data_IF_390504677660
#
_entry.id   IF_390504677660
#
_cell.length_a   1.000
_cell.length_b   1.000
_cell.length_c   1.000
_cell.angle_alpha   90.00
_cell.angle_beta   90.00
_cell.angle_gamma   90.00
#
_symmetry.space_group_name_H-M   'P 1'
#
loop_
_entity.id
_entity.type
_entity.pdbx_description
1 polymer ?
#
# COMPACT_ATOMS: atom_id res chain seq x y z
N UNK A 1 57.15 53.15 44.32
CA UNK A 1 56.66 53.24 43.10
C UNK A 1 55.66 51.79 42.77
N UNK A 2 54.50 51.98 42.85
CA UNK A 2 52.94 51.71 41.71
C UNK A 2 52.86 50.33 42.22
N UNK A 3 51.41 49.62 42.85
CA UNK A 3 50.44 49.45 42.53
C UNK A 3 50.55 47.57 42.24
N UNK A 4 49.67 46.88 42.63
CA UNK A 4 48.39 46.60 43.42
C UNK A 4 47.88 45.39 43.38
N UNK A 5 47.20 44.85 44.34
CA UNK A 5 45.70 43.75 43.93
C UNK A 5 46.41 42.29 43.33
N UNK A 6 46.28 41.89 44.59
CA UNK A 6 45.20 40.20 44.68
C UNK A 6 44.52 39.28 43.59
N UNK A 7 44.53 37.82 43.68
CA UNK A 7 43.76 37.39 43.00
C UNK A 7 44.02 35.91 43.05
N UNK A 8 42.84 35.27 43.81
CA UNK A 8 43.13 34.06 43.97
C UNK A 8 42.98 33.12 42.75
N UNK A 9 43.42 32.00 43.24
CA UNK A 9 43.23 30.77 41.43
C UNK A 9 42.69 29.67 42.09
N UNK A 10 41.71 29.09 41.79
CA UNK A 10 41.03 27.99 41.77
C UNK A 10 41.35 26.85 41.01
N UNK A 11 41.71 25.55 41.57
CA UNK A 11 42.52 24.48 41.11
C UNK A 11 40.91 23.80 39.71
N UNK A 12 41.52 24.04 38.50
CA UNK A 12 39.92 23.17 37.81
C UNK A 12 40.84 21.70 37.28
N UNK A 13 40.26 20.73 38.17
CA UNK A 13 40.10 19.17 37.46
C UNK A 13 40.35 19.58 36.05
N UNK A 14 40.96 18.87 34.88
CA UNK A 14 40.97 18.55 34.16
C UNK A 14 40.19 17.15 33.78
N UNK A 15 39.05 16.48 33.45
CA UNK A 15 38.46 15.11 33.24
C UNK A 15 38.89 15.35 31.64
N UNK A 16 39.91 14.39 31.22
CA UNK A 16 40.12 14.11 30.04
C UNK A 16 38.96 12.87 29.42
N UNK A 17 38.38 13.51 28.78
CA UNK A 17 37.40 12.45 27.76
C UNK A 17 37.84 12.02 26.88
N UNK A 18 37.78 10.56 26.67
CA UNK A 18 38.54 9.87 25.47
C UNK A 18 37.54 10.02 24.49
N UNK A 19 38.11 10.98 23.46
CA UNK A 19 37.58 11.16 21.97
C UNK A 19 38.41 9.95 21.40
N UNK A 20 37.33 9.24 21.10
CA UNK A 20 36.82 7.65 19.95
C UNK A 20 37.20 8.47 18.80
N UNK A 21 38.01 7.99 17.57
CA UNK A 21 38.63 8.24 16.25
C UNK A 21 37.06 8.16 15.32
N UNK A 22 37.33 9.17 14.84
CA UNK A 22 36.63 9.88 13.90
C UNK A 22 37.18 9.57 12.74
N UNK A 23 36.27 8.57 11.91
CA UNK A 23 36.25 8.12 10.59
C UNK A 23 35.67 9.70 9.52
N UNK A 24 36.38 10.63 9.01
CA UNK A 24 35.98 11.25 8.36
C UNK A 24 35.34 11.44 6.83
N UNK A 25 34.36 10.34 6.63
CA UNK A 25 33.29 10.02 5.08
C UNK A 25 32.34 10.91 5.59
N UNK A 26 31.84 12.05 5.00
CA UNK A 26 30.92 13.26 5.53
C UNK A 26 29.60 12.95 5.05
N UNK A 27 29.10 11.66 5.08
CA UNK A 27 27.68 11.42 5.04
C UNK A 27 27.03 11.61 6.73
N UNK A 28 25.90 11.77 6.38
CA UNK A 28 24.88 11.64 7.93
C UNK A 28 25.07 10.16 8.34
N UNK A 29 25.54 10.45 9.41
CA UNK A 29 25.76 8.79 9.65
C UNK A 29 23.89 8.65 10.52
N UNK A 30 23.62 7.29 10.08
CA UNK A 30 22.44 6.97 9.86
C UNK A 30 21.46 6.96 11.27
N UNK A 31 20.27 7.37 11.86
CA UNK A 31 20.28 7.23 13.43
C UNK A 31 19.96 5.80 13.79
N UNK A 32 20.38 5.51 15.13
CA UNK A 32 20.23 4.34 15.85
C UNK A 32 18.69 3.42 15.80
N UNK A 33 17.73 4.85 16.19
CA UNK A 33 15.87 4.64 16.00
C UNK A 33 15.94 5.61 15.25
N UNK A 34 15.46 5.29 14.04
CA UNK A 34 14.77 6.36 12.96
C UNK A 34 13.43 6.96 13.25
N UNK A 35 13.07 8.03 12.99
CA UNK A 35 11.43 8.59 12.99
C UNK A 35 10.15 7.48 12.65
N UNK A 36 10.80 7.32 11.11
CA UNK A 36 9.99 6.21 10.61
C UNK A 36 10.97 5.30 9.82
N UNK A 37 10.77 4.01 9.15
CA UNK A 37 11.42 3.30 8.19
C UNK A 37 10.13 2.99 7.06
N UNK A 38 10.53 3.24 5.91
CA UNK A 38 9.46 3.03 4.62
C UNK A 38 10.00 1.62 4.27
N UNK A 39 9.11 0.90 4.28
CA UNK A 39 9.56 -0.80 3.68
C UNK A 39 9.07 -0.83 2.50
N UNK A 40 9.44 -0.74 1.06
CA UNK A 40 9.35 -1.56 0.24
C UNK A 40 9.40 -2.89 0.00
N UNK A 41 7.81 -3.79 -0.09
CA UNK A 41 7.83 -5.14 -0.38
C UNK A 41 7.60 -5.20 -1.98
N UNK A 42 8.15 -5.59 -2.77
CA UNK A 42 8.16 -6.16 -4.00
C UNK A 42 8.61 -7.46 -4.73
N UNK A 43 7.75 -8.17 -3.95
CA UNK A 43 8.05 -9.76 -4.18
C UNK A 43 7.94 -10.32 -5.56
N UNK A 44 8.26 -11.50 -5.92
CA UNK A 44 8.46 -11.91 -7.79
C UNK A 44 6.51 -11.92 -7.70
N UNK A 45 6.48 -11.14 -8.94
CA UNK A 45 5.42 -11.20 -9.67
C UNK A 45 5.17 -12.12 -10.88
N UNK A 46 6.37 -12.98 -11.19
CA UNK A 46 6.18 -13.68 -12.80
C UNK A 46 5.30 -15.07 -12.08
N UNK A 47 5.87 -15.70 -13.00
CA UNK A 47 5.66 -17.09 -12.70
C UNK A 47 6.46 -18.29 -12.62
N UNK A 48 6.73 -19.17 -12.75
CA UNK A 48 7.80 -19.88 -12.23
C UNK A 48 9.16 -20.26 -13.46
N UNK A 49 8.74 -19.28 -13.97
CA UNK A 49 10.03 -19.33 -15.49
C UNK A 49 10.49 -18.07 -15.19
N UNK A 50 11.81 -17.67 -14.87
CA UNK A 50 12.63 -16.36 -15.20
C UNK A 50 12.58 -15.49 -16.36
N UNK A 51 11.99 -15.74 -17.52
CA UNK A 51 11.55 -15.16 -18.45
C UNK A 51 9.86 -14.89 -18.34
N UNK A 52 9.19 -14.92 -17.61
CA UNK A 52 8.01 -14.82 -17.48
C UNK A 52 7.94 -13.18 -17.58
N UNK A 53 6.26 -12.55 -18.22
CA UNK A 53 6.04 -11.08 -17.78
C UNK A 53 6.04 -11.34 -16.39
N UNK A 54 7.14 -10.49 -15.60
CA UNK A 54 7.20 -9.72 -14.29
C UNK A 54 7.44 -8.11 -14.23
N UNK A 55 6.66 -7.60 -13.03
CA UNK A 55 6.88 -6.15 -13.15
C UNK A 55 8.16 -6.03 -12.42
N UNK A 56 9.65 -6.64 -12.33
CA UNK A 56 10.92 -6.87 -11.61
C UNK A 56 11.67 -5.09 -12.19
N UNK A 57 11.62 -4.82 -13.73
CA UNK A 57 12.15 -3.95 -14.39
C UNK A 57 11.02 -2.44 -14.08
N UNK A 58 9.74 -2.62 -13.44
CA UNK A 58 9.19 -1.25 -13.33
C UNK A 58 9.43 -1.24 -11.75
N UNK A 59 9.79 -2.68 -10.86
CA UNK A 59 10.17 -2.07 -9.59
C UNK A 59 11.57 -1.61 -9.47
N UNK A 60 12.25 -1.50 -10.39
CA UNK A 60 13.83 -0.90 -10.62
C UNK A 60 13.72 0.38 -11.02
N UNK A 61 12.69 0.65 -11.87
CA UNK A 61 11.94 2.42 -12.49
C UNK A 61 11.56 3.02 -10.80
N UNK A 62 10.63 2.53 -10.44
CA UNK A 62 10.10 2.93 -8.69
C UNK A 62 11.35 3.14 -8.08
N UNK A 63 11.80 2.22 -7.53
CA UNK A 63 13.25 2.74 -6.94
C UNK A 63 13.77 3.62 -7.22
N UNK A 64 14.18 3.57 -8.54
CA UNK A 64 14.91 5.04 -9.17
C UNK A 64 14.35 6.00 -8.93
N UNK A 65 12.88 6.22 -8.82
CA UNK A 65 12.20 7.76 -8.79
C UNK A 65 12.18 7.94 -6.81
N UNK A 66 12.18 6.75 -6.53
CA UNK A 66 12.47 6.87 -4.83
C UNK A 66 13.58 7.51 -4.70
N UNK A 67 15.02 7.55 -5.12
CA UNK A 67 16.13 8.21 -5.11
C UNK A 67 15.93 9.20 -5.68
N UNK A 68 15.73 9.70 -6.60
CA UNK A 68 15.28 10.66 -7.61
C UNK A 68 14.70 11.77 -5.92
N UNK A 69 13.43 11.48 -5.99
CA UNK A 69 12.86 12.08 -4.36
C UNK A 69 13.68 12.69 -3.43
N UNK A 70 14.63 11.43 -2.97
CA UNK A 70 15.90 11.51 -1.80
C UNK A 70 16.68 12.41 -2.13
N UNK A 71 17.03 12.37 -3.63
CA UNK A 71 18.58 13.21 -3.90
C UNK A 71 17.50 14.78 -3.77
N UNK A 72 16.81 15.04 -4.38
CA UNK A 72 15.43 16.11 -4.48
C UNK A 72 15.44 16.79 -2.78
N UNK A 73 15.45 16.25 -1.92
CA UNK A 73 15.16 16.38 -0.82
C UNK A 73 16.53 16.13 0.08
N UNK A 74 17.70 16.48 -0.48
CA UNK A 74 19.13 16.35 -0.18
C UNK A 74 19.33 15.66 1.58
N UNK A 75 18.75 14.36 0.80
CA UNK A 75 18.58 12.88 1.54
C UNK A 75 17.30 12.53 2.61
N UNK A 76 17.46 11.93 3.77
CA UNK A 76 16.31 11.28 4.20
C UNK A 76 15.73 11.83 5.92
N UNK A 77 17.05 12.30 6.28
CA UNK A 77 16.64 13.41 7.78
C UNK A 77 16.45 12.03 8.55
N UNK A 78 15.74 11.90 9.62
CA UNK A 78 15.51 10.82 10.49
C UNK A 78 14.87 9.53 10.23
N UNK A 79 14.53 9.76 8.60
CA UNK A 79 13.82 8.30 8.30
C UNK A 79 14.83 7.17 7.66
N UNK A 80 14.48 5.70 7.23
CA UNK A 80 15.47 4.87 6.80
C UNK A 80 14.66 4.46 5.50
N UNK A 81 14.79 3.98 4.58
CA UNK A 81 14.58 3.14 3.41
C UNK A 81 14.63 1.52 3.26
N UNK A 82 14.07 0.80 4.00
CA UNK A 82 14.31 -1.05 3.12
C UNK A 82 13.53 -0.90 2.16
N UNK A 83 13.71 -2.22 1.12
CA UNK A 83 13.47 -2.28 -0.21
C UNK A 83 14.05 -4.14 0.05
N UNK A 84 13.05 -5.13 -0.16
CA UNK A 84 12.93 -6.46 -0.02
C UNK A 84 12.16 -5.98 -1.54
N UNK A 85 13.28 -7.05 -2.55
CA UNK A 85 13.12 -7.19 -3.54
C UNK A 85 13.13 -8.83 -4.70
N UNK A 86 12.58 -9.48 -5.17
CA UNK A 86 12.63 -10.83 -6.03
C UNK A 86 13.15 -10.67 -7.50
N UNK A 87 14.13 -10.68 -7.58
CA UNK A 87 14.39 -10.61 -9.13
C UNK A 87 14.35 -12.34 -9.94
N UNK A 88 13.75 -13.17 -9.02
CA UNK A 88 13.52 -14.75 -9.53
C UNK A 88 12.51 -15.02 -8.83
N UNK A 89 11.75 -16.21 -8.66
CA UNK A 89 11.34 -17.16 -8.20
C UNK A 89 11.21 -17.51 -6.79
N UNK A 90 12.82 -18.05 -6.57
CA UNK A 90 13.69 -18.41 -5.44
C UNK A 90 14.62 -17.44 -4.83
N UNK A 91 15.18 -16.56 -5.32
CA UNK A 91 15.78 -15.37 -4.61
C UNK A 91 15.33 -14.06 -4.70
N UNK A 92 15.61 -13.37 -3.61
CA UNK A 92 15.27 -12.16 -3.28
C UNK A 92 16.47 -11.93 -2.19
N UNK A 93 16.20 -10.16 -2.06
CA UNK A 93 17.47 -9.55 -1.27
C UNK A 93 16.63 -8.60 -0.26
N UNK A 94 17.05 -8.13 1.00
CA UNK A 94 16.71 -6.48 1.70
C UNK A 94 17.50 -5.85 1.35
N UNK A 95 17.32 -4.55 0.56
CA UNK A 95 18.28 -3.88 0.64
C UNK A 95 18.32 -2.63 1.30
N UNK A 96 18.89 -1.73 1.75
CA UNK A 96 18.83 0.30 2.13
C UNK A 96 19.85 0.55 1.14
N UNK A 97 18.40 2.02 0.94
CA UNK A 97 18.63 3.27 0.63
C UNK A 97 19.49 3.77 1.38
N UNK A 98 20.87 4.55 1.32
CA UNK A 98 21.13 5.41 1.91
C UNK A 98 21.56 6.53 0.90
N UNK A 99 21.99 8.01 1.61
CA UNK A 99 21.87 9.53 0.91
C UNK A 99 23.29 9.40 1.58
N UNK A 100 24.48 9.87 0.72
CA UNK A 100 26.12 9.39 1.02
C UNK A 100 26.83 10.49 -0.14
N UNK A 101 27.13 11.43 -0.11
CA UNK A 101 27.90 12.40 -1.13
C UNK A 101 27.00 12.62 -2.32
N UNK A 102 25.97 12.89 -1.98
CA UNK A 102 24.67 13.70 -2.94
C UNK A 102 24.16 12.65 -4.01
N UNK A 103 24.36 11.19 -3.02
CA UNK A 103 23.69 10.21 -4.75
C UNK A 103 23.16 9.12 -3.55
N UNK A 104 22.65 8.52 -3.72
CA UNK A 104 22.05 7.30 -3.32
C UNK A 104 22.71 5.65 -3.49
N UNK A 105 22.89 5.56 -2.58
CA UNK A 105 23.76 3.75 -2.44
C UNK A 105 22.55 2.48 -1.66
N UNK A 106 22.52 1.81 -2.75
CA UNK A 106 21.98 0.83 -2.29
C UNK A 106 22.97 -0.75 -0.99
N UNK A 107 22.46 -0.71 -0.40
CA UNK A 107 23.54 -1.99 0.42
C UNK A 107 22.75 -3.21 0.21
N UNK A 108 23.52 -3.93 0.47
CA UNK A 108 23.10 -5.25 0.60
C UNK A 108 22.81 -6.14 2.24
N UNK A 109 21.08 -5.77 2.74
CA UNK A 109 21.67 -5.94 4.19
C UNK A 109 21.62 -8.17 4.08
N UNK A 110 20.52 -8.32 3.42
CA UNK A 110 20.22 -9.65 3.56
C UNK A 110 20.08 -10.45 2.24
N UNK A 111 20.60 -11.68 1.78
CA UNK A 111 20.03 -12.40 0.46
C UNK A 111 18.95 -13.88 1.03
N UNK A 112 18.54 -13.63 0.52
CA UNK A 112 17.28 -14.85 0.73
C UNK A 112 17.16 -16.12 -0.16
N UNK A 113 16.84 -17.66 -0.14
CA UNK A 113 17.26 -18.52 -1.08
C UNK A 113 15.68 -18.98 -0.50
N UNK A 114 15.24 -19.52 -1.73
CA UNK A 114 14.08 -20.33 -1.62
C UNK A 114 12.99 -19.76 0.08
N UNK A 115 12.46 -18.47 -0.19
CA UNK A 115 11.70 -18.08 0.92
C UNK A 115 10.39 -17.90 0.40
N UNK A 116 9.41 -19.01 1.23
CA UNK A 116 8.47 -18.27 1.20
C UNK A 116 7.59 -17.08 1.55
N UNK A 117 8.04 -16.32 1.01
CA UNK A 117 6.93 -15.11 1.61
C UNK A 117 5.39 -15.27 1.11
N UNK A 118 4.81 -16.16 0.56
CA UNK A 118 3.45 -16.42 0.27
C UNK A 118 2.96 -16.41 1.77
N UNK A 119 3.43 -17.08 2.89
CA UNK A 119 2.97 -17.56 4.44
C UNK A 119 3.13 -16.28 5.32
N UNK A 120 2.56 -16.13 5.82
CA UNK A 120 2.51 -15.19 7.33
C UNK A 120 3.61 -15.26 7.82
N UNK A 121 4.73 -16.38 8.35
CA UNK A 121 5.54 -16.75 8.50
C UNK A 121 7.04 -16.08 8.04
N UNK A 122 6.97 -16.51 6.62
CA UNK A 122 7.54 -15.78 5.82
C UNK A 122 7.62 -14.32 5.55
N UNK A 123 6.30 -13.68 5.35
CA UNK A 123 6.34 -12.25 5.68
C UNK A 123 6.48 -11.37 6.91
N UNK A 124 6.20 -12.84 8.07
CA UNK A 124 7.41 -12.35 9.30
C UNK A 124 8.63 -12.34 9.59
N UNK A 125 9.23 -13.01 8.66
CA UNK A 125 10.49 -13.09 8.80
C UNK A 125 11.00 -12.06 8.22
N UNK A 126 10.92 -11.47 7.14
CA UNK A 126 11.22 -10.20 6.41
C UNK A 126 10.57 -8.83 7.80
N UNK A 127 9.79 -9.04 7.80
CA UNK A 127 9.32 -7.68 8.73
C UNK A 127 10.48 -7.96 10.09
N UNK A 128 10.49 -9.14 10.95
CA UNK A 128 11.59 -9.31 11.38
C UNK A 128 13.27 -8.53 11.29
N UNK A 129 13.64 -8.89 10.28
CA UNK A 129 14.68 -7.98 9.67
C UNK A 129 14.78 -7.06 9.01
N UNK A 130 13.98 -6.68 8.42
CA UNK A 130 13.30 -4.88 8.89
C UNK A 130 13.68 -4.41 10.09
N UNK A 131 12.94 -4.89 11.15
CA UNK A 131 12.61 -4.06 12.24
C UNK A 131 13.83 -4.44 13.01
N UNK A 132 15.06 -5.24 12.51
CA UNK A 132 16.66 -5.65 12.79
C UNK A 132 17.93 -4.31 12.54
N UNK A 133 17.40 -4.56 11.39
CA UNK A 133 18.28 -3.51 10.60
C UNK A 133 17.56 -1.88 10.79
N UNK A 134 16.84 -1.47 10.74
CA UNK A 134 16.19 -0.26 10.55
C UNK A 134 15.09 -0.29 11.62
N UNK A 135 15.24 -0.16 13.31
CA UNK A 135 14.41 -0.10 14.24
C UNK A 135 13.80 1.44 14.13
N UNK A 136 12.74 1.99 14.25
CA UNK A 136 12.14 3.38 14.47
C UNK A 136 10.69 3.31 15.38
N UNK A 137 10.39 4.17 15.42
CA UNK A 137 8.82 4.77 16.31
C UNK A 137 7.42 4.45 15.46
N UNK A 138 8.27 4.54 13.93
CA UNK A 138 6.97 4.55 12.97
C UNK A 138 7.52 3.46 11.59
N UNK A 139 6.32 2.88 11.14
CA UNK A 139 7.06 2.16 9.98
C UNK A 139 5.57 2.38 8.90
N UNK A 140 5.87 2.73 7.61
CA UNK A 140 5.47 2.54 6.67
C UNK A 140 5.86 1.51 5.49
N UNK A 141 4.70 0.70 5.07
CA UNK A 141 4.70 -0.44 4.17
C UNK A 141 4.30 -0.20 2.64
N UNK A 142 4.59 0.08 1.61
CA UNK A 142 4.51 0.02 0.16
C UNK A 142 5.11 -1.54 -0.41
N UNK A 143 3.73 -1.79 -0.88
CA UNK A 143 3.68 -2.89 -1.58
C UNK A 143 3.77 -3.01 -3.07
N UNK A 144 4.48 -3.19 -3.68
CA UNK A 144 4.21 -3.09 -5.69
C UNK A 144 4.32 -4.82 -6.14
N UNK A 145 3.13 -5.15 -6.86
CA UNK A 145 2.96 -6.70 -7.36
C UNK A 145 1.70 -6.11 -8.26
N UNK A 146 1.11 -7.53 -8.53
CA UNK A 146 -0.16 -7.15 -8.92
C UNK A 146 -1.25 -7.94 -7.80
N UNK A 147 -2.42 -7.29 -8.17
CA UNK A 147 -3.36 -7.27 -7.44
C UNK A 147 -4.83 -7.68 -7.81
N UNK A 148 -5.79 -7.94 -7.15
CA UNK A 148 -6.81 -8.33 -7.32
C UNK A 148 -8.39 -8.39 -6.29
N UNK A 149 -7.90 -7.40 -5.22
CA UNK A 149 -8.80 -7.37 -4.69
C UNK A 149 -8.96 -8.72 -2.92
N UNK A 150 -9.73 -8.82 -2.67
CA UNK A 150 -10.28 -9.92 -1.97
C UNK A 150 -10.25 -11.64 -2.25
N UNK A 151 -9.90 -11.49 -3.49
CA UNK A 151 -10.03 -13.02 -4.45
C UNK A 151 -9.12 -13.97 -3.76
N UNK A 152 -9.45 -14.86 -2.99
CA UNK A 152 -8.72 -15.86 -2.63
C UNK A 152 -7.22 -16.16 -3.39
N UNK A 153 -6.93 -16.37 -3.34
CA UNK A 153 -5.40 -17.48 -3.96
C UNK A 153 -5.94 -18.58 -4.37
N UNK A 154 -5.45 -18.90 -5.55
CA UNK A 154 -5.92 -20.37 -6.44
C UNK A 154 -7.11 -20.27 -6.75
N UNK A 155 -8.39 -18.80 -6.87
CA UNK A 155 -9.43 -19.18 -7.49
C UNK A 155 -9.03 -19.21 -8.67
N UNK A 156 -9.18 -19.65 -10.15
CA UNK A 156 -8.95 -19.81 -11.52
C UNK A 156 -10.33 -18.79 -12.04
N UNK A 157 -10.21 -17.55 -11.87
CA UNK A 157 -11.27 -16.79 -12.32
C UNK A 157 -10.02 -16.15 -13.63
N UNK A 158 -11.23 -15.23 -14.52
CA UNK A 158 -10.84 -14.42 -15.83
C UNK A 158 -8.88 -14.55 -15.84
N UNK A 159 -8.47 -15.13 -16.35
CA UNK A 159 -7.45 -15.32 -17.53
C UNK A 159 -6.11 -14.79 -16.72
N UNK A 160 -6.54 -13.18 -16.16
CA UNK A 160 -5.03 -12.51 -15.15
C UNK A 160 -4.98 -12.18 -13.91
N UNK A 161 -6.24 -12.54 -13.36
CA UNK A 161 -6.72 -12.45 -11.79
C UNK A 161 -6.00 -13.94 -11.04
N UNK A 162 -5.01 -12.79 -9.95
CA UNK A 162 -4.68 -13.69 -9.19
C UNK A 162 -5.30 -13.32 -7.34
N UNK A 163 -4.26 -13.09 -6.90
CA UNK A 163 -5.04 -12.47 -5.50
C UNK A 163 -3.65 -11.12 -5.09
N UNK A 164 -2.90 -11.42 -4.46
CA UNK A 164 -1.57 -10.57 -4.90
C UNK A 164 -0.32 -11.09 -4.68
N UNK A 165 0.62 -10.37 -5.36
CA UNK A 165 1.74 -11.90 -6.10
C UNK A 165 1.85 -12.31 -7.40
N UNK A 166 2.88 -12.75 -7.39
CA UNK A 166 3.24 -13.74 -8.73
C UNK A 166 1.90 -14.18 -9.61
N UNK A 167 2.24 -15.03 -10.73
CA UNK A 167 1.11 -15.53 -11.61
C UNK A 167 0.82 -16.60 -11.35
N UNK A 168 1.21 -17.20 -10.67
CA UNK A 168 0.92 -18.87 -10.13
C UNK A 168 0.75 -19.34 -9.17
N UNK A 169 -0.15 -19.95 -8.39
CA UNK A 169 -0.39 -19.86 -7.07
C UNK A 169 0.29 -19.83 -6.10
N UNK A 170 1.19 -20.50 -6.38
CA UNK A 170 3.01 -20.31 -5.62
C UNK A 170 3.60 -19.34 -5.10
N UNK A 171 2.92 -18.20 -5.68
CA UNK A 171 3.57 -16.70 -5.68
C UNK A 171 2.28 -16.00 -5.68
N UNK A 172 1.24 -16.78 -5.62
CA UNK A 172 0.08 -15.94 -4.50
C UNK A 172 -0.12 -15.63 -3.38
N UNK A 173 -0.98 -13.99 -2.74
CA UNK A 173 -0.74 -14.13 -1.30
C UNK A 173 -1.91 -13.62 -0.91
N UNK A 174 -2.65 -14.48 0.06
CA UNK A 174 -3.93 -13.53 0.89
C UNK A 174 -3.86 -12.16 1.51
N UNK A 175 -4.79 -11.12 1.46
CA UNK A 175 -4.84 -10.34 2.41
C UNK A 175 -4.86 -10.69 3.84
N UNK A 176 -5.57 -11.95 4.46
CA UNK A 176 -5.50 -12.42 5.42
C UNK A 176 -3.95 -12.86 5.87
N UNK A 177 -3.00 -13.50 5.04
CA UNK A 177 -1.84 -13.74 5.17
C UNK A 177 -1.17 -12.72 5.54
N UNK A 178 -1.34 -11.66 4.86
CA UNK A 178 -0.08 -10.37 5.04
C UNK A 178 -0.65 -9.45 6.43
N UNK A 179 -2.01 -9.73 6.96
CA UNK A 179 -2.25 -9.29 8.37
C UNK A 179 -1.89 -9.66 9.20
N UNK A 180 -1.59 -11.65 9.02
CA UNK A 180 -1.17 -12.61 10.01
C UNK A 180 0.52 -12.40 10.47
N UNK A 181 1.23 -11.88 8.76
CA UNK A 181 2.46 -11.73 9.24
C UNK A 181 3.14 -11.11 9.18
N UNK A 182 2.29 -9.71 9.68
CA UNK A 182 2.45 -8.51 10.19
C UNK A 182 2.53 -8.07 11.77
N UNK A 183 0.87 -8.88 11.95
CA UNK A 183 0.61 -8.97 13.71
C UNK A 183 1.72 -10.20 14.17
N UNK A 184 2.47 -10.82 13.16
CA UNK A 184 3.25 -12.29 13.98
C UNK A 184 4.59 -11.62 14.29
N UNK A 185 5.04 -10.47 13.70
CA UNK A 185 6.27 -10.07 13.56
C UNK A 185 6.20 -9.01 14.97
N UNK A 186 5.20 -8.48 15.16
CA UNK A 186 4.49 -7.54 16.74
C UNK A 186 4.71 -6.46 16.27
N UNK A 187 3.91 -5.88 14.90
CA UNK A 187 4.37 -4.25 13.78
C UNK A 187 2.99 -3.88 13.99
N UNK A 188 2.59 -2.73 13.41
CA UNK A 188 1.40 -2.08 13.33
C UNK A 188 2.34 -1.16 12.17
N UNK A 189 1.53 -0.69 10.89
CA UNK A 189 2.01 0.40 10.17
C UNK A 189 0.94 1.45 10.34
N UNK A 190 1.98 2.71 10.23
CA UNK A 190 1.06 3.65 9.84
C UNK A 190 0.41 3.84 8.58
N UNK A 191 1.28 3.72 7.33
CA UNK A 191 0.22 2.82 6.41
C UNK A 191 0.76 1.13 6.03
N UNK A 192 -0.53 1.29 4.85
CA UNK A 192 0.12 -0.14 3.97
C UNK A 192 -0.59 0.92 2.29
N UNK A 193 0.10 0.99 1.40
CA UNK A 193 0.33 1.51 -0.08
C UNK A 193 0.53 0.11 -0.34
N UNK A 194 -1.18 -0.24 -1.23
CA UNK A 194 -0.68 -1.49 -2.62
C UNK A 194 -0.38 -0.46 -3.65
N UNK A 195 1.06 0.12 -4.68
CA UNK A 195 1.10 0.22 -6.06
C UNK A 195 0.64 -1.41 -7.06
N UNK A 196 -0.78 -1.29 -6.68
CA UNK A 196 -1.10 -2.75 -7.23
C UNK A 196 -2.76 -2.70 -7.63
N UNK A 197 -2.95 -3.55 -8.54
CA UNK A 197 -4.78 -3.11 -9.19
C UNK A 197 -5.94 -3.54 -8.28
N UNK A 198 -6.72 -3.07 -7.75
CA UNK A 198 -8.22 -3.41 -7.52
C UNK A 198 -7.96 -3.66 -5.67
N UNK A 199 -7.52 -3.09 -5.07
CA UNK A 199 -7.12 -3.32 -3.43
C UNK A 199 -7.45 -2.03 -2.47
N UNK A 200 -8.23 -1.14 -3.44
CA UNK A 200 -9.42 -0.40 -2.41
C UNK A 200 -10.50 -0.88 -2.31
N UNK A 201 -10.85 -1.70 -1.69
CA UNK A 201 -11.92 -2.72 -1.07
C UNK A 201 -12.76 -2.70 0.63
N UNK A 202 -13.54 -2.77 0.87
CA UNK A 202 -14.46 -2.90 2.22
C UNK A 202 -13.75 -4.12 2.43
N UNK A 203 -13.31 -5.60 1.88
CA UNK A 203 -13.32 -6.54 2.19
C UNK A 203 -12.25 -6.48 2.77
N UNK A 204 -10.71 -5.67 1.59
CA UNK A 204 -9.42 -5.81 1.85
C UNK A 204 -9.10 -4.80 3.50
N UNK A 205 -9.80 -3.42 3.33
CA UNK A 205 -9.71 -2.62 3.96
C UNK A 205 -9.31 -3.41 5.58
N UNK A 206 -11.18 -4.28 5.72
CA UNK A 206 -11.56 -5.16 6.53
C UNK A 206 -10.21 -5.77 6.94
N UNK A 207 -9.49 -6.37 6.18
CA UNK A 207 -8.77 -7.61 7.02
C UNK A 207 -7.46 -6.81 7.21
N UNK A 208 -7.03 -5.73 6.90
CA UNK A 208 -6.25 -4.85 7.43
C UNK A 208 -6.33 -4.40 8.27
N UNK A 209 -7.50 -3.70 8.78
CA UNK A 209 -7.52 -3.29 9.75
C UNK A 209 -7.00 -2.76 11.09
N UNK A 210 -6.41 -4.17 11.73
CA UNK A 210 -5.69 -4.27 13.15
C UNK A 210 -4.22 -4.15 12.75
N UNK A 211 -3.44 -4.03 11.31
CA UNK A 211 -1.97 -4.12 10.85
C UNK A 211 -2.06 -3.14 10.08
N UNK A 212 -2.81 -1.84 10.49
CA UNK A 212 -2.61 -0.65 9.70
C UNK A 212 -3.40 0.67 9.86
N UNK A 213 -2.93 2.31 10.21
CA UNK A 213 -3.70 3.26 10.27
C UNK A 213 -4.71 3.50 9.15
N UNK A 214 -3.31 3.54 8.16
CA UNK A 214 -4.44 3.93 6.59
C UNK A 214 -3.91 2.97 5.94
N UNK A 215 -5.24 2.54 4.57
CA UNK A 215 -4.36 1.65 3.56
C UNK A 215 -4.75 2.94 2.09
N UNK A 216 -3.64 2.68 1.45
CA UNK A 216 -3.62 3.80 0.17
C UNK A 216 -3.83 2.53 -0.65
N UNK A 217 -4.92 2.57 -1.24
CA UNK A 217 -4.98 1.91 -2.77
C UNK A 217 -5.78 1.87 -3.64
N UNK A 218 -5.75 1.27 -4.75
CA UNK A 218 -6.29 1.76 -6.43
C UNK A 218 -7.91 1.11 -5.75
N UNK A 219 -9.26 1.54 -6.48
CA UNK A 219 -10.34 0.53 -6.76
C UNK A 219 -10.00 0.27 -7.54
N UNK A 220 -9.20 0.49 -9.26
CA UNK A 220 -9.04 0.04 -10.28
C UNK A 220 -7.88 -0.75 -10.35
N UNK A 221 -8.01 -0.82 -11.47
CA UNK A 221 -6.23 -1.20 -12.72
C UNK A 221 -5.00 0.05 -12.19
N UNK A 222 -4.20 -0.24 -12.02
CA UNK A 222 -3.17 0.73 -11.88
C UNK A 222 -1.79 0.76 -12.70
N UNK A 223 -1.78 1.29 -13.72
CA UNK A 223 -0.92 1.30 -14.78
C UNK A 223 0.28 1.17 -14.38
N UNK A 224 0.83 0.44 -15.35
CA UNK A 224 2.64 -0.77 -14.46
C UNK A 224 3.80 0.42 -14.32
N UNK A 225 3.55 1.73 -14.60
CA UNK A 225 4.71 2.98 -14.35
C UNK A 225 4.41 3.36 -12.52
N UNK A 226 3.04 2.52 -12.00
CA UNK A 226 2.65 2.41 -10.61
C UNK A 226 2.36 4.02 -9.92
N UNK A 227 2.99 4.35 -8.81
CA UNK A 227 2.99 5.65 -8.04
C UNK A 227 3.95 6.41 -8.65
N UNK A 228 3.13 7.91 -8.67
CA UNK A 228 5.16 8.60 -9.18
C UNK A 228 5.79 9.12 -7.86
N UNK A 229 5.88 7.72 -7.52
CA UNK A 229 7.52 8.36 -6.76
C UNK A 229 8.24 9.11 -5.90
N UNK A 230 9.23 9.71 -7.12
CA UNK A 230 9.28 11.36 -6.95
C UNK A 230 8.29 12.37 -6.64
N UNK A 231 7.52 12.66 -7.04
CA UNK A 231 6.65 13.37 -7.27
C UNK A 231 5.94 13.50 -5.70
N UNK A 232 5.43 12.06 -5.21
CA UNK A 232 4.79 11.46 -4.15
C UNK A 232 5.59 11.85 -3.02
N UNK A 233 7.12 11.58 -3.24
CA UNK A 233 8.23 11.25 -2.12
C UNK A 233 7.87 12.16 -0.66
N UNK A 234 8.08 13.78 -1.03
CA UNK A 234 7.93 14.50 0.33
C UNK A 234 6.50 14.55 0.83
N UNK A 235 5.50 13.92 0.36
CA UNK A 235 4.61 13.79 1.01
C UNK A 235 4.22 12.49 2.18
N UNK A 236 5.14 11.55 1.31
CA UNK A 236 5.40 9.65 2.26
C UNK A 236 6.70 10.35 3.52
N UNK A 237 7.43 11.18 3.37
CA UNK A 237 8.49 11.13 4.21
C UNK A 237 8.18 11.49 5.47
N UNK A 238 7.04 12.55 5.49
CA UNK A 238 6.48 13.14 6.93
C UNK A 238 6.29 12.35 7.33
N UNK A 239 6.52 12.91 8.99
CA UNK A 239 6.06 12.40 10.18
C UNK A 239 4.36 11.51 10.30
N UNK A 240 4.08 12.48 9.82
CA UNK A 240 2.54 12.38 9.39
C UNK A 240 2.38 12.14 7.37
N UNK A 241 2.17 11.58 7.13
CA UNK A 241 2.01 11.47 5.56
C UNK A 241 0.76 12.52 5.33
N UNK A 242 0.65 13.04 4.31
CA UNK A 242 -0.39 14.18 3.67
C UNK A 242 -1.17 13.26 2.38
N UNK A 243 -1.99 12.28 3.15
CA UNK A 243 -2.48 11.50 2.27
C UNK A 243 -3.48 11.94 1.24
N UNK A 244 -3.83 13.19 1.59
CA UNK A 244 -4.34 13.98 0.27
C UNK A 244 -3.82 14.84 -1.01
N UNK A 245 -2.21 15.09 -0.31
CA UNK A 245 -1.65 15.60 -1.28
C UNK A 245 -1.02 13.90 -1.81
N UNK A 246 -0.74 12.94 -1.48
CA UNK A 246 -0.50 11.36 -2.35
C UNK A 246 -1.57 11.34 -3.22
N UNK A 247 -2.99 11.46 -2.87
CA UNK A 247 -3.86 10.95 -3.76
C UNK A 247 -3.98 12.09 -4.68
N UNK A 248 -3.93 13.35 -4.38
CA UNK A 248 -4.03 14.78 -5.44
C UNK A 248 -2.75 14.71 -6.27
N UNK A 249 -1.91 13.82 -5.94
CA UNK A 249 -0.28 13.93 -6.80
C UNK A 249 -0.53 13.33 -7.96
N UNK A 250 -0.59 11.77 -7.61
CA UNK A 250 -0.84 10.42 -8.34
C UNK A 250 -2.22 11.22 -9.49
N UNK A 251 -3.53 11.85 -8.86
CA UNK A 251 -3.90 11.96 -10.16
C UNK A 251 -3.86 13.13 -11.10
N UNK A 252 -3.15 14.27 -10.84
CA UNK A 252 -2.31 14.90 -11.48
C UNK A 252 -1.60 14.51 -12.75
N UNK A 253 -0.35 13.76 -11.66
CA UNK A 253 0.53 12.71 -12.81
C UNK A 253 -0.40 12.06 -13.82
N UNK A 254 -1.30 11.53 -13.30
CA UNK A 254 -1.69 10.03 -14.37
C UNK A 254 -2.53 10.99 -15.75
N UNK A 255 -3.83 12.61 -15.12
CA UNK A 255 -3.77 13.31 -16.32
C UNK A 255 -3.21 13.96 -17.15
N UNK A 256 -1.95 13.83 -16.73
CA UNK A 256 -1.15 14.40 -18.10
C UNK A 256 -0.22 13.40 -18.45
N UNK A 257 -0.79 12.43 -18.85
CA UNK A 257 0.16 11.07 -19.15
C UNK A 257 -1.04 11.04 -20.51
N UNK A 258 -0.10 10.30 -21.76
CA UNK A 258 -1.10 9.79 -22.40
C UNK A 258 -2.34 8.52 -22.34
N UNK A 259 -1.68 7.96 -21.11
CA UNK A 259 -2.76 7.21 -20.66
C UNK A 259 -4.02 7.48 -19.47
N UNK A 260 -4.61 8.80 -19.25
CA UNK A 260 -4.80 9.65 -18.77
C UNK A 260 -5.74 8.66 -17.57
N UNK A 261 -5.73 7.62 -17.02
CA UNK A 261 -6.35 6.80 -16.38
C UNK A 261 -5.77 6.45 -15.22
N UNK A 262 -6.56 6.84 -13.94
CA UNK A 262 -5.93 6.23 -12.23
C UNK A 262 -6.97 7.03 -11.15
N UNK A 263 -6.62 5.81 -10.57
CA UNK A 263 -7.75 5.87 -8.92
C UNK A 263 -6.80 5.98 -7.89
N UNK A 264 -6.82 6.42 -7.05
CA UNK A 264 -6.31 6.23 -5.61
C UNK A 264 -6.83 6.82 -4.37
N UNK A 265 -7.44 6.33 -3.31
CA UNK A 265 -8.03 6.66 -2.07
C UNK A 265 -7.03 6.14 -1.14
N UNK A 266 -7.01 7.16 0.05
CA UNK A 266 -6.63 6.91 1.38
C UNK A 266 -8.12 6.57 2.11
N UNK A 267 -8.09 5.28 2.94
CA UNK A 267 -8.89 4.63 3.73
C UNK A 267 -8.10 4.57 5.04
N UNK A 268 -9.15 4.87 5.74
CA UNK A 268 -9.05 5.19 7.38
C UNK A 268 -9.44 3.93 8.18
N UNK A 269 -8.39 2.83 8.61
CA UNK A 269 -8.76 1.19 9.19
C UNK A 269 -9.51 1.64 10.30
N UNK A 270 -9.32 2.79 11.02
CA UNK A 270 -10.18 2.89 12.50
C UNK A 270 -11.49 2.73 12.39
N UNK A 271 -12.24 2.90 11.06
CA UNK A 271 -13.39 3.33 10.92
C UNK A 271 -14.07 1.93 10.69
N UNK A 272 -13.25 1.24 10.16
CA UNK A 272 -13.46 -0.16 9.82
C UNK A 272 -14.54 -0.82 10.60
N UNK A 273 -14.45 -0.67 11.72
CA UNK A 273 -15.61 -1.78 12.63
C UNK A 273 -17.30 -0.74 12.69
N UNK A 274 -16.53 0.52 12.51
CA UNK A 274 -18.16 1.60 12.78
C UNK A 274 -18.84 0.71 11.53
N UNK A 275 -17.99 1.62 10.15
CA UNK A 275 -18.62 0.98 8.86
C UNK A 275 -19.19 -0.61 9.18
N UNK A 276 -18.31 -1.67 9.31
CA UNK A 276 -19.11 -3.07 9.09
C UNK A 276 -20.21 -3.28 10.25
N UNK A 277 -20.65 -2.30 11.47
CA UNK A 277 -21.57 -2.36 12.54
C UNK A 277 -22.85 -1.55 11.64
N UNK A 278 -22.59 -0.78 11.09
CA UNK A 278 -23.57 0.29 10.12
C UNK A 278 -24.14 -0.21 8.71
N UNK A 279 -23.45 -1.35 7.98
CA UNK A 279 -23.65 -2.35 7.20
C UNK A 279 -24.33 -2.89 7.65
N UNK A 280 -24.51 -3.69 8.69
CA UNK A 280 -24.95 -5.03 9.69
C UNK A 280 -26.42 -4.57 9.56
N UNK A 281 -26.51 -3.11 9.80
CA UNK A 281 -28.04 -3.05 10.24
C UNK A 281 -28.42 -2.77 8.59
N UNK A 282 -27.82 -2.24 7.72
CA UNK A 282 -28.32 -2.33 6.31
C UNK A 282 -28.82 -3.14 5.90
N UNK A 283 -27.85 -4.52 6.29
CA UNK A 283 -27.98 -5.45 5.72
C UNK A 283 -29.31 -6.83 5.93
N UNK A 284 -29.80 -6.00 7.42
CA UNK A 284 -30.31 -6.83 8.21
C UNK A 284 -31.73 -6.24 7.92
N UNK A 285 -32.13 -4.87 7.28
CA UNK A 285 -33.28 -4.33 6.67
C UNK A 285 -33.69 -4.25 5.45
N UNK A 286 -32.39 -4.16 4.61
CA UNK A 286 -32.50 -4.14 3.66
C UNK A 286 -32.20 -5.36 2.42
N UNK A 287 -32.60 -5.66 1.29
CA UNK A 287 -31.98 -7.06 0.67
C UNK A 287 -31.71 -6.22 -1.27
N UNK A 288 -30.64 -6.06 -1.94
CA UNK A 288 -30.51 -5.76 -3.19
C UNK A 288 -31.31 -6.43 -4.20
N UNK A 289 -32.03 -5.47 -4.76
CA UNK A 289 -32.55 -5.93 -5.89
C UNK A 289 -31.82 -6.00 -7.40
N UNK A 290 -31.72 -7.75 -7.61
CA UNK A 290 -30.46 -7.85 -8.39
C UNK A 290 -31.05 -7.35 -9.97
N UNK A 291 -32.66 -6.87 -10.30
CA UNK A 291 -32.55 -6.14 -11.60
C UNK A 291 -31.77 -4.63 -11.93
N UNK A 292 -31.26 -4.11 -10.66
CA UNK A 292 -30.80 -2.99 -11.10
C UNK A 292 -29.39 -3.20 -10.70
N UNK A 293 -28.60 -4.37 -10.69
CA UNK A 293 -27.11 -4.91 -10.92
C UNK A 293 -26.49 -4.20 -11.84
N UNK A 294 -26.84 -4.30 -12.75
CA UNK A 294 -26.26 -2.67 -14.27
C UNK A 294 -26.56 -1.27 -14.01
N UNK A 295 -27.13 -1.06 -12.80
CA UNK A 295 -26.93 0.33 -12.86
C UNK A 295 -25.96 0.70 -11.64
N UNK A 296 -25.60 -0.08 -11.03
CA UNK A 296 -23.99 0.09 -10.19
C UNK A 296 -22.92 0.68 -10.90
N UNK A 297 -22.22 1.42 -10.37
CA UNK A 297 -20.98 2.01 -11.17
C UNK A 297 -20.08 0.67 -10.61
N UNK A 298 -20.04 0.32 -11.80
CA UNK A 298 -18.78 -0.58 -11.75
C UNK A 298 -17.26 -0.02 -11.69
N UNK A 299 -15.76 -0.67 -11.53
CA UNK A 299 -14.79 0.09 -11.32
C UNK A 299 -13.75 -0.90 -11.66
N UNK A 300 -14.41 -1.90 -12.12
CA UNK A 300 -13.50 -2.81 -13.19
C UNK A 300 -13.86 -3.22 -14.39
N UNK A 301 -12.67 -3.62 -15.26
CA UNK A 301 -12.64 -4.18 -16.16
C UNK A 301 -13.63 -5.42 -16.46
N UNK A 302 -14.00 -6.09 -16.22
CA UNK A 302 -14.38 -7.88 -16.04
C UNK A 302 -15.48 -8.04 -16.64
N UNK A 303 -16.15 -8.81 -17.69
CA UNK A 303 -17.28 -9.06 -18.68
C UNK A 303 -18.34 -9.32 -17.36
N UNK A 304 -17.97 -9.57 -16.32
CA UNK A 304 -18.64 -9.96 -14.92
C UNK A 304 -18.13 -9.73 -13.78
N UNK A 305 -18.91 -8.24 -14.05
CA UNK A 305 -18.55 -7.08 -13.02
C UNK A 305 -18.20 -7.73 -11.32
N UNK A 306 -17.10 -7.81 -10.85
CA UNK A 306 -16.48 -7.93 -9.53
C UNK A 306 -16.60 -7.04 -8.05
N UNK A 307 -16.23 -5.84 -8.69
CA UNK A 307 -15.91 -4.88 -8.13
C UNK A 307 -16.85 -3.83 -8.61
N UNK A 308 -18.03 -2.98 -7.61
CA UNK A 308 -18.80 -1.86 -7.45
C UNK A 308 -18.27 -0.52 -6.27
N UNK A 309 -18.45 0.33 -7.06
CA UNK A 309 -18.20 1.57 -6.09
C UNK A 309 -19.61 1.30 -4.95
N UNK A 310 -18.94 1.56 -3.37
CA UNK A 310 -19.43 1.31 -2.52
C UNK A 310 -20.47 1.91 -2.09
N UNK A 311 -20.33 3.17 -1.93
CA UNK A 311 -21.54 4.63 -1.86
C UNK A 311 -22.40 3.84 -2.43
N UNK A 312 -22.35 4.13 -3.79
CA UNK A 312 -23.36 3.99 -5.06
C UNK A 312 -24.09 2.38 -5.04
N UNK A 313 -23.28 1.72 -4.37
CA UNK A 313 -24.21 0.03 -3.86
C UNK A 313 -25.57 0.20 -2.76
N UNK A 314 -24.98 1.00 -1.92
CA UNK A 314 -25.53 1.48 -0.53
C UNK A 314 -26.69 2.41 -0.79
N UNK A 315 -26.70 3.10 -1.85
CA UNK A 315 -27.74 3.99 -2.30
C UNK A 315 -28.66 3.21 -2.75
N UNK A 316 -28.43 2.64 -3.97
CA UNK A 316 -29.76 1.63 -4.75
C UNK A 316 -30.12 0.09 -3.95
N UNK A 317 -29.18 0.11 -2.56
CA UNK A 317 -29.44 -1.07 -1.79
C UNK A 317 -30.40 -0.66 -1.10
N UNK A 318 -30.82 0.68 -0.61
CA UNK A 318 -31.51 1.35 0.47
C UNK A 318 -32.34 2.37 -0.28
N UNK A 319 -32.54 2.95 -1.59
CA UNK A 319 -33.21 4.13 -2.31
C UNK A 319 -33.36 4.92 -1.33
N UNK A 320 -34.45 5.44 -1.06
CA UNK A 320 -34.43 7.04 -0.21
C UNK A 320 -34.39 6.69 1.40
N UNK A 321 -34.48 5.33 1.34
CA UNK A 321 -34.04 5.10 3.02
C UNK A 321 -33.18 5.00 3.11
N UNK A 322 -32.06 5.16 2.41
CA UNK A 322 -30.54 5.27 2.64
C UNK A 322 -30.27 6.09 3.93
N UNK A 323 -29.98 5.49 5.12
CA UNK A 323 -29.39 6.51 6.47
C UNK A 323 -28.43 7.24 6.26
N UNK A 324 -28.54 8.13 6.96
CA UNK A 324 -27.89 9.56 7.02
C UNK A 324 -26.67 9.17 7.53
N UNK A 325 -26.46 8.40 8.36
CA UNK A 325 -24.86 8.20 9.32
C UNK A 325 -24.50 7.68 8.42
N UNK A 326 -24.70 7.05 6.91
CA UNK A 326 -23.58 6.44 6.12
C UNK A 326 -22.78 7.47 5.26
N UNK A 327 -23.96 8.38 5.08
CA UNK A 327 -23.07 9.39 4.26
C UNK A 327 -22.00 9.93 4.82
N UNK A 328 -21.80 10.27 6.15
CA UNK A 328 -20.90 10.99 7.32
C UNK A 328 -20.01 9.98 7.49
N UNK A 329 -20.21 8.34 7.62
CA UNK A 329 -19.09 7.10 8.03
C UNK A 329 -18.99 7.41 6.98
N UNK A 330 -18.88 7.12 5.48
CA UNK A 330 -18.05 6.73 4.39
C UNK A 330 -17.29 7.62 4.11
N UNK A 331 -17.54 9.13 4.22
CA UNK A 331 -16.34 10.11 4.71
C UNK A 331 -15.26 10.12 5.52
N UNK A 332 -15.45 9.60 7.12
CA UNK A 332 -14.89 8.98 7.78
C UNK A 332 -13.58 7.98 7.14
N UNK A 333 -14.54 6.64 6.69
CA UNK A 333 -13.49 5.88 5.95
C UNK A 333 -12.84 6.22 4.87
N UNK A 334 -12.95 6.74 3.76
CA UNK A 334 -11.92 7.39 2.52
C UNK A 334 -12.08 9.04 2.69
N UNK A 335 -11.71 9.21 4.02
CA UNK A 335 -11.23 11.02 3.58
C UNK A 335 -10.62 11.56 2.78
N UNK A 336 -9.59 10.84 1.54
CA UNK A 336 -9.08 10.98 0.70
C UNK A 336 -9.40 10.40 -0.36
N UNK A 337 -10.30 10.78 -1.96
CA UNK A 337 -9.53 10.38 -3.04
C UNK A 337 -9.58 11.09 -4.02
N UNK A 338 -9.14 10.36 -5.07
CA UNK A 338 -9.06 11.01 -6.44
C UNK A 338 -9.64 9.88 -7.98
N UNK A 339 -9.96 10.41 -8.55
CA UNK A 339 -10.34 9.40 -9.76
C UNK A 339 -10.33 10.53 -10.93
N UNK A 340 -9.73 9.81 -12.13
CA UNK A 340 -9.68 10.35 -13.51
C UNK A 340 -10.98 9.67 -14.30
N UNK A 341 -11.71 10.94 -15.16
CA UNK A 341 -13.23 10.50 -15.41
C UNK A 341 -13.29 9.30 -16.07
N UNK A 342 -12.34 8.27 -16.51
CA UNK A 342 -12.57 6.88 -16.99
C UNK A 342 -11.42 6.08 -16.60
N UNK A 343 -11.61 5.04 -16.25
CA UNK A 343 -10.61 4.10 -15.92
C UNK A 343 -10.55 3.02 -16.72
N UNK A 344 -8.54 2.41 -16.95
CA UNK A 344 -8.26 1.67 -17.77
C UNK A 344 -8.76 0.14 -17.32
N UNK A 345 -8.80 -0.78 -18.38
CA UNK A 345 -8.55 -2.65 -18.30
C UNK A 345 -7.53 -2.94 -19.55
N UNK A 346 -6.86 -3.30 -18.59
CA UNK A 346 -6.36 -4.47 -19.84
C UNK A 346 -7.03 -5.71 -20.15
N UNK A 347 -8.58 -5.99 -20.25
CA UNK A 347 -8.95 -6.78 -19.99
C UNK A 347 -10.12 -6.60 -21.67
N UNK A 348 -9.36 -6.08 -22.25
CA UNK A 348 -10.60 -6.04 -23.46
C UNK A 348 -10.45 -7.24 -24.35
N UNK A 349 -9.83 -8.36 -24.38
CA UNK A 349 -10.23 -9.90 -25.05
C UNK A 349 -11.52 -10.48 -24.04
N UNK A 350 -11.66 -9.93 -23.26
CA UNK A 350 -12.30 -10.99 -22.31
C UNK A 350 -13.61 -9.95 -21.93
N UNK A 351 -14.03 -8.70 -22.01
CA UNK A 351 -14.62 -8.28 -21.93
C UNK A 351 -16.29 -7.58 -22.40
N UNK A 352 -15.76 -7.97 -24.14
CA UNK A 352 -16.42 -7.66 -25.03
C UNK A 352 -16.10 -6.68 -25.63
N UNK A 353 -14.30 -6.43 -25.66
CA UNK A 353 -13.23 -5.51 -26.49
C UNK A 353 -13.15 -3.97 -25.92
N UNK A 354 -13.73 -3.74 -24.55
CA UNK A 354 -13.99 -2.15 -24.12
C UNK A 354 -12.25 -2.30 -23.20
N UNK A 355 -11.67 -0.95 -23.47
CA UNK A 355 -10.41 -0.61 -22.48
C UNK A 355 -10.37 0.31 -21.49
N UNK A 356 -11.50 0.71 -21.74
CA UNK A 356 -12.06 1.81 -21.05
C UNK A 356 -13.61 1.84 -19.68
N UNK A 357 -13.75 2.39 -19.06
CA UNK A 357 -14.93 2.13 -17.65
C UNK A 357 -15.10 3.27 -17.59
N UNK A 358 -16.21 4.64 -17.86
CA UNK A 358 -16.36 5.96 -17.45
C UNK A 358 -16.93 5.83 -15.64
N UNK A 359 -16.28 6.48 -15.22
CA UNK A 359 -16.65 6.75 -13.82
C UNK A 359 -17.76 8.10 -13.61
N UNK A 360 -18.87 7.57 -13.32
CA UNK A 360 -19.93 8.63 -12.94
C UNK A 360 -19.96 8.79 -11.37
N UNK A 361 -19.65 7.91 -10.75
CA UNK A 361 -19.60 8.38 -9.31
C UNK A 361 -18.67 7.42 -8.85
N UNK A 362 -18.14 8.14 -7.88
CA UNK A 362 -16.99 7.60 -7.23
C UNK A 362 -16.95 7.96 -5.66
N UNK A 363 -16.80 6.80 -4.83
CA UNK A 363 -16.94 6.76 -3.49
C UNK A 363 -15.53 6.50 -2.34
N UNK A 364 -14.66 6.21 -3.78
CA UNK A 364 -12.93 5.80 -3.29
C UNK A 364 -12.99 4.69 -2.65
N UNK A 365 -13.99 3.31 -2.15
CA UNK A 365 -13.65 2.12 -2.17
C UNK A 365 -14.74 1.11 -3.13
N UNK A 366 -14.15 0.36 -3.11
CA UNK A 366 -15.63 -0.67 -3.69
C UNK A 366 -15.55 -2.06 -3.01
N UNK A 367 -16.95 -2.34 -3.13
CA UNK A 367 -17.37 -3.77 -2.47
C UNK A 367 -18.03 -4.95 -3.76
N UNK A 368 -18.26 -5.70 -2.83
CA UNK A 368 -18.20 -6.71 -3.81
C UNK A 368 -19.46 -8.10 -3.42
N UNK A 369 -20.72 -7.37 -2.62
CA UNK A 369 -21.89 -7.71 -1.91
C UNK A 369 -22.63 -8.39 -3.29
N UNK A 370 -23.01 -7.40 -4.33
CA UNK A 370 -23.95 -7.22 -5.16
C UNK A 370 -23.10 -8.46 -6.22
N UNK A 371 -22.17 -8.68 -6.38
CA UNK A 371 -21.09 -9.76 -7.64
C UNK A 371 -22.60 -10.49 -7.89
N UNK A 372 -22.62 -11.06 -9.14
CA UNK A 372 -22.95 -12.31 -9.29
C UNK A 372 -22.16 -12.67 -10.43
N UNK A 373 -20.78 -12.16 -10.52
CA UNK A 373 -19.67 -12.94 -10.78
C UNK A 373 -19.50 -14.24 -10.74
N UNK A 374 -19.87 -15.52 -11.43
CA UNK A 374 -20.25 -16.89 -11.27
C UNK A 374 -18.76 -17.51 -10.50
N UNK A 375 -17.68 -16.66 -10.63
CA UNK A 375 -16.36 -17.54 -10.39
C UNK A 375 -16.46 -17.21 -8.41
N UNK A 376 -17.05 -16.01 -8.31
CA UNK A 376 -16.76 -14.91 -6.68
C UNK A 376 -18.07 -15.31 -6.17
N UNK A 377 -18.92 -15.34 -6.35
CA UNK A 377 -20.38 -15.77 -5.61
C UNK A 377 -20.01 -16.93 -4.51
N UNK A 378 -19.60 -17.70 -4.90
CA UNK A 378 -19.72 -18.54 -4.10
C UNK A 378 -18.04 -18.38 -2.77
N UNK A 379 -17.40 -17.47 -3.07
CA UNK A 379 -16.37 -17.52 -1.98
C UNK A 379 -16.36 -15.49 -1.59
N UNK A 380 -17.55 -14.64 -1.74
CA UNK A 380 -17.64 -13.55 -1.12
C UNK A 380 -18.34 -13.99 0.59
N UNK A 381 -19.02 -15.11 0.46
CA UNK A 381 -19.31 -15.18 1.57
C UNK A 381 -18.38 -15.83 2.71
N UNK A 382 -17.22 -15.69 2.16
CA UNK A 382 -15.93 -16.55 3.10
C UNK A 382 -15.57 -15.47 3.48
N UNK A 383 -15.35 -14.29 3.30
CA UNK A 383 -14.51 -12.60 3.82
C UNK A 383 -15.10 -12.62 4.98
N UNK A 384 -14.36 -11.49 5.87
CA UNK A 384 -14.23 -11.17 7.48
C UNK A 384 -15.52 -10.05 7.30
N UNK A 385 -14.82 -9.35 5.93
CA UNK A 385 -15.64 -8.58 6.19
C UNK A 385 -17.65 -8.83 6.01
N UNK A 386 -17.66 -9.75 5.20
CA UNK A 386 -19.33 -10.76 5.01
C UNK A 386 -19.73 -11.08 6.27
N UNK A 387 -18.86 -12.10 7.34
CA UNK A 387 -18.92 -12.43 8.25
C UNK A 387 -19.31 -11.26 9.67
N UNK A 388 -19.36 -10.29 9.15
CA UNK A 388 -19.37 -9.16 10.09
C UNK A 388 -19.97 -8.45 9.88
N UNK A 389 -21.09 -8.24 8.52
CA UNK A 389 -21.85 -7.72 8.05
C UNK A 389 -23.15 -8.32 8.08
N UNK A 390 -23.26 -9.69 7.82
CA UNK A 390 -23.71 -10.58 7.64
C UNK A 390 -24.50 -11.49 8.74
#
# INVERSE_FOLDING_TARGET
MTNRFFGILLAILSILSFAACRDDNGGSVAPVIAEKTIFFYMPWTGNDSPKGESLYSYFLANIAHVESGIIAQKGLGQNRVLVFISPSPTNSALLEIKYAGERCVRDTLKRYGNLDYTTPEGIAVILNDVKSNATAHQYDMIIGSHGNGWIPKGVDNYYRTRAFGGSTLRYQMNIADLAAGISQAGMHMQFICFDDCYLAQVEVAYDLRNAADYLIASTSEVLADGIPYNEVWKYITSATPDYEKICQTFYLHYMSQTYPYGTLSAIKCSEMENMAALMKNINTNYTFDANKLGDLQKLDGYGQTAFFDFADYVEKLCGDATPPEFTAAISRLVPYYNCTPQIYTALSKYNGGFNTVPVNTFSGITISDPTDNTYLVGYKTQTNWWKATH
#
